data_IF_277091238463
#
_entry.id   IF_277091238463
#
_cell.length_a   1.000
_cell.length_b   1.000
_cell.length_c   1.000
_cell.angle_alpha   90.00
_cell.angle_beta   90.00
_cell.angle_gamma   90.00
#
_symmetry.space_group_name_H-M   'P 1'
#
loop_
_entity.id
_entity.type
_entity.pdbx_description
1 polymer ?
#
# COMPACT_ATOMS: atom_id res chain seq x y z
N UNK A 1 29.24 5.17 -38.02
CA UNK A 1 28.53 5.31 -36.85
C UNK A 1 27.71 5.90 -37.12
N UNK A 2 26.12 5.32 -37.58
CA UNK A 2 24.68 5.58 -37.72
C UNK A 2 23.82 4.48 -37.31
N UNK A 3 24.24 3.37 -37.09
CA UNK A 3 23.31 2.21 -36.42
C UNK A 3 23.31 1.95 -34.86
N UNK A 4 24.32 2.72 -34.48
CA UNK A 4 24.52 2.40 -32.69
C UNK A 4 23.46 3.50 -32.26
N UNK A 5 23.09 4.30 -32.57
CA UNK A 5 21.79 5.60 -32.52
C UNK A 5 20.59 4.80 -31.41
N UNK A 6 20.13 4.10 -32.64
CA UNK A 6 19.01 2.62 -32.12
C UNK A 6 19.22 1.99 -31.06
N UNK A 7 20.26 1.22 -30.82
CA UNK A 7 20.54 0.52 -29.95
C UNK A 7 20.70 1.03 -28.59
N UNK A 8 21.16 2.01 -28.50
CA UNK A 8 20.94 3.08 -27.25
C UNK A 8 19.17 3.43 -27.06
N UNK A 9 18.92 3.65 -27.95
CA UNK A 9 17.57 4.19 -27.31
C UNK A 9 16.83 2.76 -26.78
N UNK A 10 16.72 1.58 -27.40
CA UNK A 10 16.57 0.49 -27.24
C UNK A 10 16.60 0.05 -25.81
N UNK A 11 17.73 0.52 -25.39
CA UNK A 11 18.87 -0.02 -23.54
C UNK A 11 18.28 0.64 -22.72
N UNK A 12 17.55 2.13 -23.04
CA UNK A 12 16.47 3.30 -22.34
C UNK A 12 15.14 2.55 -21.98
N UNK A 13 14.85 1.79 -22.97
CA UNK A 13 13.42 1.23 -22.74
C UNK A 13 13.40 0.55 -22.50
N UNK A 14 14.05 -0.41 -22.21
CA UNK A 14 14.16 -1.87 -21.34
C UNK A 14 14.37 -1.31 -19.68
N UNK A 15 14.55 -0.57 -19.12
CA UNK A 15 15.35 0.15 -18.25
C UNK A 15 13.49 0.19 -17.52
N UNK A 16 12.39 0.40 -17.77
CA UNK A 16 11.33 0.69 -17.84
C UNK A 16 10.67 -1.24 -17.63
N UNK A 17 11.23 -2.22 -17.40
CA UNK A 17 10.54 -3.11 -17.06
C UNK A 17 9.71 -3.40 -16.27
N UNK A 18 8.21 -4.64 -16.08
CA UNK A 18 7.52 -4.59 -15.83
C UNK A 18 8.52 -4.74 -14.05
N UNK A 19 8.53 -3.74 -13.12
CA UNK A 19 8.80 -4.07 -11.61
C UNK A 19 8.38 -5.49 -10.92
N UNK A 20 9.19 -6.28 -10.77
CA UNK A 20 8.76 -7.64 -10.28
C UNK A 20 7.93 -7.44 -9.44
N UNK A 21 6.47 -7.95 -9.60
CA UNK A 21 5.68 -8.16 -8.41
C UNK A 21 5.99 -8.54 -7.07
N UNK A 22 6.09 -7.79 -5.97
CA UNK A 22 6.69 -8.14 -4.61
C UNK A 22 5.67 -9.85 -4.77
N UNK A 23 5.91 -10.56 -4.54
CA UNK A 23 5.47 -12.26 -4.38
C UNK A 23 4.30 -11.46 -3.13
N UNK A 24 2.84 -11.64 -3.98
CA UNK A 24 1.45 -11.10 -3.40
C UNK A 24 1.14 -12.18 -2.02
N UNK A 25 2.01 -13.35 -1.80
CA UNK A 25 1.79 -14.29 -0.90
C UNK A 25 2.24 -13.64 0.68
N UNK A 26 3.41 -12.58 0.93
CA UNK A 26 4.14 -12.45 2.10
C UNK A 26 3.79 -11.31 2.65
N UNK A 27 2.93 -10.04 2.19
CA UNK A 27 2.39 -8.97 2.29
C UNK A 27 1.39 -9.79 3.42
N UNK A 28 1.41 -8.99 5.02
CA UNK A 28 0.37 -9.52 6.05
C UNK A 28 -0.89 -8.48 5.29
N UNK A 29 -2.15 -9.47 5.43
CA UNK A 29 -3.37 -8.69 6.28
C UNK A 29 -3.43 -7.48 6.44
N UNK A 30 -4.62 -6.59 6.56
CA UNK A 30 -5.24 -5.67 7.29
C UNK A 30 -5.26 -5.90 8.79
N UNK A 31 -6.15 -7.16 8.47
CA UNK A 31 -6.57 -7.63 9.82
C UNK A 31 -5.46 -8.24 10.78
N UNK A 32 -4.71 -8.81 9.98
CA UNK A 32 -3.18 -9.16 11.04
C UNK A 32 -2.55 -8.14 11.48
N UNK A 33 -2.41 -6.89 10.39
CA UNK A 33 -1.28 -5.73 11.11
C UNK A 33 -2.21 -4.95 12.30
N UNK A 34 -3.28 -5.26 11.89
CA UNK A 34 -4.43 -4.63 13.05
C UNK A 34 -4.30 -4.68 14.52
N UNK A 35 -3.90 -6.83 14.07
CA UNK A 35 -4.02 -7.75 15.53
C UNK A 35 -2.73 -7.14 16.33
N UNK A 36 -1.38 -6.69 15.53
CA UNK A 36 -0.13 -6.32 16.28
C UNK A 36 -0.24 -4.82 16.18
N UNK A 37 -0.75 -4.00 17.11
CA UNK A 37 -0.71 -2.81 17.23
C UNK A 37 1.10 -2.37 17.49
N UNK A 38 2.15 -3.38 17.90
CA UNK A 38 3.51 -2.18 18.09
C UNK A 38 4.15 -2.84 16.63
N UNK A 39 4.15 -4.10 16.18
CA UNK A 39 4.58 -4.41 14.78
C UNK A 39 3.78 -3.04 13.68
N UNK A 40 2.76 -2.65 14.01
CA UNK A 40 1.91 -1.99 12.72
C UNK A 40 2.49 -0.19 13.17
N UNK A 41 3.04 -0.04 14.60
CA UNK A 41 3.50 1.42 15.09
C UNK A 41 5.16 1.39 14.15
N UNK A 42 5.88 0.10 14.09
CA UNK A 42 7.52 0.42 13.57
C UNK A 42 7.14 0.66 11.80
N UNK A 43 6.37 -0.60 10.97
CA UNK A 43 6.06 -0.50 9.97
C UNK A 43 5.23 0.99 9.36
N UNK A 44 4.65 1.56 10.37
CA UNK A 44 4.62 2.78 10.00
C UNK A 44 5.67 3.57 9.86
N UNK A 45 6.34 3.74 10.52
CA UNK A 45 7.50 4.72 10.54
C UNK A 45 8.36 4.56 9.64
N UNK A 46 8.92 3.01 9.20
CA UNK A 46 9.94 2.43 8.36
C UNK A 46 9.38 3.01 6.79
N UNK A 47 7.91 3.12 7.01
CA UNK A 47 7.02 3.45 5.85
C UNK A 47 7.00 4.82 5.13
N UNK A 48 7.49 5.99 6.22
CA UNK A 48 7.65 7.39 5.55
C UNK A 48 8.55 7.85 5.39
N UNK A 49 10.11 6.92 5.17
CA UNK A 49 11.06 7.21 5.22
C UNK A 49 11.54 6.39 3.96
N UNK A 50 11.12 4.60 4.29
CA UNK A 50 11.76 4.01 3.20
C UNK A 50 10.47 3.30 2.39
N UNK A 51 9.84 3.92 1.75
CA UNK A 51 8.33 3.94 1.12
C UNK A 51 9.18 2.91 -0.08
N UNK A 52 10.01 3.76 -0.78
CA UNK A 52 10.61 2.97 -2.15
C UNK A 52 11.17 2.00 -1.98
N UNK A 53 11.84 1.69 -0.56
CA UNK A 53 12.21 -0.11 -0.55
C UNK A 53 11.71 -1.06 0.52
N UNK A 54 10.31 -0.43 0.88
CA UNK A 54 9.38 -1.61 1.58
C UNK A 54 8.46 -2.04 0.54
N UNK A 55 8.30 -1.09 -0.59
CA UNK A 55 7.13 -0.77 -1.52
C UNK A 55 5.74 -0.55 -1.21
N UNK A 56 4.73 0.03 -2.06
CA UNK A 56 3.06 0.42 -1.77
C UNK A 56 2.64 -0.32 -1.24
N UNK A 57 2.52 -1.55 -1.93
CA UNK A 57 1.77 -2.72 -1.09
C UNK A 57 1.17 -2.87 0.35
N UNK A 58 2.43 -3.03 0.54
CA UNK A 58 2.91 -2.93 1.98
C UNK A 58 2.68 -2.30 2.66
N UNK A 59 3.26 -0.67 2.18
CA UNK A 59 2.90 0.68 3.28
C UNK A 59 1.63 1.48 3.00
N UNK A 60 0.65 0.63 1.62
CA UNK A 60 -0.83 1.12 1.76
C UNK A 60 -1.53 0.14 2.86
N UNK A 61 -1.11 -0.90 3.15
CA UNK A 61 -1.85 -1.93 3.96
C UNK A 61 -1.59 -1.15 4.92
N UNK A 62 -0.43 -0.79 5.58
CA UNK A 62 0.02 -0.03 6.85
C UNK A 62 -0.46 0.65 7.05
N UNK A 63 -0.82 1.67 6.02
CA UNK A 63 -2.05 2.87 6.31
C UNK A 63 -3.70 2.40 6.76
N UNK A 64 -3.97 1.51 5.97
CA UNK A 64 -5.49 0.98 6.49
C UNK A 64 -5.57 0.11 7.41
N UNK A 65 -4.87 -0.91 7.64
CA UNK A 65 -4.65 -1.11 9.21
C UNK A 65 -4.68 -0.37 10.36
N UNK A 66 -3.53 1.20 10.32
CA UNK A 66 -3.79 2.37 10.97
C UNK A 66 -5.07 2.74 10.72
N UNK A 67 -5.82 3.14 9.55
CA UNK A 67 -6.95 3.95 9.34
C UNK A 67 -8.00 2.55 10.50
N UNK A 68 -8.46 1.40 10.06
CA UNK A 68 -9.29 0.37 10.73
C UNK A 68 -9.22 0.68 12.30
N UNK A 69 -7.77 0.27 13.07
CA UNK A 69 -7.22 0.60 14.43
C UNK A 69 -7.78 1.64 14.40
N UNK A 70 -7.41 3.00 14.34
CA UNK A 70 -8.10 4.22 14.48
C UNK A 70 -9.92 4.66 14.28
N UNK A 71 -10.68 3.94 13.39
CA UNK A 71 -12.04 4.03 13.23
C UNK A 71 -12.77 2.81 13.77
N UNK A 72 -12.08 1.99 14.09
CA UNK A 72 -12.95 0.51 14.92
C UNK A 72 -13.66 -0.37 13.16
N UNK A 73 -14.75 -0.46 13.71
CA UNK A 73 -15.63 -1.26 12.60
C UNK A 73 -16.12 -0.83 12.05
N UNK A 74 -16.02 1.16 12.10
CA UNK A 74 -17.01 2.35 11.72
C UNK A 74 -18.31 2.55 12.42
N UNK A 75 -18.78 1.86 13.01
CA UNK A 75 -19.69 2.30 13.71
C UNK A 75 -19.77 3.29 14.67
N UNK A 76 -20.21 4.10 13.94
CA UNK A 76 -20.13 5.83 15.12
C UNK A 76 -21.81 5.65 15.41
N UNK A 77 -21.45 6.57 16.68
CA UNK A 77 -23.03 6.98 17.28
C UNK A 77 -24.16 7.70 16.10
N UNK A 78 -23.62 8.72 14.95
CA UNK A 78 -23.89 9.60 14.07
C UNK A 78 -23.84 8.85 12.88
N UNK A 79 -24.20 7.65 13.05
CA UNK A 79 -23.48 6.93 11.40
C UNK A 79 -24.83 6.69 10.61
N UNK A 80 -25.55 7.89 9.69
CA UNK A 80 -26.95 7.60 9.48
C UNK A 80 -27.90 6.08 9.05
N UNK A 81 -28.58 6.32 9.72
CA UNK A 81 -29.35 4.43 9.21
C UNK A 81 -29.33 4.11 7.70
N UNK A 82 -29.07 2.93 7.56
CA UNK A 82 -28.61 2.78 6.21
C UNK A 82 -29.99 3.03 5.34
N UNK A 83 -31.04 2.82 5.85
CA UNK A 83 -32.66 3.27 5.25
C UNK A 83 -32.85 4.74 5.80
N UNK A 84 -32.88 5.80 4.63
CA UNK A 84 -33.48 6.20 5.31
C UNK A 84 -35.04 6.97 6.12
N UNK A 85 -35.25 7.38 6.71
CA UNK A 85 -36.41 8.00 7.08
C UNK A 85 -37.16 8.37 6.04
N UNK A 86 -38.47 7.69 5.85
CA UNK A 86 -39.66 8.06 5.40
C UNK A 86 -40.29 9.47 5.62
N UNK A 87 -40.07 10.32 5.25
CA UNK A 87 -40.85 11.71 5.25
C UNK A 87 -42.22 11.62 5.20
#
# INVERSE_FOLDING_TARGET
MKRMTPLLLVAVLTACGPSETPNKADVPTVDELAADPARLKELRQQCKTGRATLGDVLCNRVAEATRKWFYGDGQTPYAPSETPRKF
#
